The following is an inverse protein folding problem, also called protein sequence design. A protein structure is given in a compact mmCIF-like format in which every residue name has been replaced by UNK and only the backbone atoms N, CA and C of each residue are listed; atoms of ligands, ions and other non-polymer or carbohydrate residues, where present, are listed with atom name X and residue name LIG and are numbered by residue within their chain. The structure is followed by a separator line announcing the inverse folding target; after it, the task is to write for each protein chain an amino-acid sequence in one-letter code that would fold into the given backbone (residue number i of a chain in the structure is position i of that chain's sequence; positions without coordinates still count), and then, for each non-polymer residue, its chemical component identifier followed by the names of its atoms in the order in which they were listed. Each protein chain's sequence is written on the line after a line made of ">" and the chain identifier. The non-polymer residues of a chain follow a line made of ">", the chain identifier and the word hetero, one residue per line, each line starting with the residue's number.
data_IF_805075346874
#
_entry.id   IF_805075346874
#
_cell.length_a   1.000
_cell.length_b   1.000
_cell.length_c   1.000
_cell.angle_alpha   90.00
_cell.angle_beta   90.00
_cell.angle_gamma   90.00
#
_symmetry.space_group_name_H-M   'P 1'
#
loop_
_entity.id
_entity.type
_entity.pdbx_description
1 polymer ?
#
# COMPACT_ATOMS: atom_id res chain seq x y z
N UNK A 1 3.90 -12.25 -9.31
CA UNK A 1 3.30 -10.80 -8.09
C UNK A 1 3.91 -11.25 -7.45
N UNK A 2 3.74 -12.43 -6.39
CA UNK A 2 4.28 -12.79 -4.62
C UNK A 2 5.70 -12.58 -4.65
N UNK A 3 6.13 -12.83 -5.47
CA UNK A 3 7.55 -13.02 -5.78
C UNK A 3 8.62 -11.58 -6.09
N UNK A 4 7.72 -11.28 -6.30
CA UNK A 4 8.44 -9.27 -6.98
C UNK A 4 7.73 -8.82 -5.69
N UNK A 5 6.59 -8.88 -5.39
CA UNK A 5 6.61 -7.73 -3.62
C UNK A 5 7.13 -8.35 -2.90
N UNK A 6 7.91 -9.91 -2.47
CA UNK A 6 8.40 -10.13 -2.05
C UNK A 6 10.04 -9.86 -2.13
N UNK A 7 10.47 -9.38 -3.38
CA UNK A 7 11.55 -8.73 -3.81
C UNK A 7 11.84 -7.46 -3.79
N UNK A 8 10.64 -6.80 -4.18
CA UNK A 8 10.57 -5.10 -3.58
C UNK A 8 10.39 -5.21 -2.01
N UNK A 9 10.31 -5.99 -1.67
CA UNK A 9 9.77 -5.54 0.27
C UNK A 9 11.62 -6.08 0.39
N UNK A 10 12.10 -6.29 0.02
CA UNK A 10 13.26 -6.94 0.58
C UNK A 10 12.90 -7.85 1.07
N UNK A 11 12.22 -8.98 0.96
CA UNK A 11 11.76 -10.34 2.29
C UNK A 11 10.75 -9.74 3.06
N UNK A 12 10.41 -8.17 3.60
CA UNK A 12 9.68 -7.94 4.66
C UNK A 12 7.97 -7.76 3.81
N UNK A 13 7.22 -8.14 3.72
CA UNK A 13 5.90 -8.32 2.98
C UNK A 13 5.05 -7.55 3.63
N UNK A 14 5.34 -7.71 5.27
CA UNK A 14 4.60 -6.90 6.37
C UNK A 14 5.11 -6.14 7.25
N UNK A 15 5.71 -5.09 6.53
CA UNK A 15 6.49 -3.94 6.75
C UNK A 15 5.09 -2.65 6.61
N UNK A 16 4.47 -2.12 7.39
CA UNK A 16 3.91 -1.08 7.42
C UNK A 16 4.86 0.67 7.07
N UNK A 17 4.00 1.25 6.16
CA UNK A 17 4.70 2.28 5.73
C UNK A 17 3.55 3.57 5.88
N UNK A 18 3.90 4.88 6.46
CA UNK A 18 2.69 6.13 6.68
C UNK A 18 2.63 6.17 5.15
N UNK A 19 1.09 6.66 4.92
CA UNK A 19 0.52 6.97 3.46
C UNK A 19 1.85 8.31 3.28
N UNK A 20 1.84 9.15 4.57
CA UNK A 20 2.34 10.21 3.81
C UNK A 20 3.98 10.33 3.89
N UNK A 21 4.65 9.25 4.19
CA UNK A 21 5.82 8.79 3.67
C UNK A 21 5.93 8.70 2.16
N UNK A 22 4.99 8.18 1.60
CA UNK A 22 4.61 7.56 0.20
C UNK A 22 4.41 8.78 -0.91
N UNK A 23 3.25 9.73 -0.28
CA UNK A 23 2.89 10.75 -1.35
C UNK A 23 4.11 11.49 -1.11
N UNK A 24 4.70 11.93 -0.08
CA UNK A 24 6.20 13.36 0.08
C UNK A 24 7.22 12.62 -1.42
N UNK A 25 7.04 11.38 -1.29
CA UNK A 25 8.43 10.54 -1.79
C UNK A 25 8.13 10.14 -3.67
N UNK A 26 6.50 10.42 -3.78
CA UNK A 26 6.25 10.72 -5.07
C UNK A 26 5.61 11.98 -5.87
N UNK A 27 5.76 13.00 -4.91
CA UNK A 27 5.09 13.81 -5.55
C UNK A 27 4.07 14.54 -5.05
N UNK A 28 3.13 13.45 -4.48
CA UNK A 28 1.17 13.61 -4.72
C UNK A 28 0.43 14.63 -3.87
N UNK A 29 -0.42 15.51 -3.64
CA UNK A 29 -1.10 16.44 -2.84
C UNK A 29 -1.71 15.21 -1.65
N UNK A 30 -2.58 15.30 -1.42
CA UNK A 30 -3.16 14.74 -0.05
C UNK A 30 -4.59 13.84 -0.74
N UNK A 31 -5.20 14.72 -1.94
CA UNK A 31 -6.27 14.44 -2.71
C UNK A 31 -6.31 13.01 -2.98
N UNK A 32 -4.90 12.91 -4.41
CA UNK A 32 -4.24 11.99 -4.76
C UNK A 32 -3.90 10.96 -4.54
N UNK A 33 -3.32 11.20 -2.86
CA UNK A 33 -2.70 10.29 -2.62
C UNK A 33 -3.69 9.39 -1.76
N UNK A 34 -4.81 9.84 -1.33
CA UNK A 34 -6.38 9.55 -0.47
C UNK A 34 -6.88 8.41 -1.68
N UNK A 35 -6.75 8.97 -2.75
CA UNK A 35 -7.65 8.52 -3.79
C UNK A 35 -6.72 7.20 -4.13
N UNK A 36 -5.35 7.05 -4.38
CA UNK A 36 -4.77 6.22 -4.90
C UNK A 36 -4.87 5.22 -3.61
N UNK A 37 -5.11 5.13 -2.51
CA UNK A 37 -4.95 4.61 -1.55
C UNK A 37 -5.96 4.01 -1.00
N UNK A 38 -6.81 4.66 -1.29
CA UNK A 38 -8.41 4.07 -1.43
C UNK A 38 -8.56 2.94 -2.34
N UNK A 39 -8.44 3.36 -4.06
CA UNK A 39 -8.23 2.96 -5.11
C UNK A 39 -6.89 0.78 -4.70
N UNK A 40 -6.23 0.99 -4.14
CA UNK A 40 -5.01 -0.27 -3.73
C UNK A 40 -5.63 -0.93 -2.73
N UNK A 41 -6.51 -0.28 -1.79
CA UNK A 41 -7.39 -1.05 -1.12
C UNK A 41 -8.56 -1.43 -1.89
N UNK A 42 -9.38 -1.03 -2.42
CA UNK A 42 -10.79 -1.84 -2.95
C UNK A 42 -9.75 -3.25 -3.72
N UNK A 43 -8.86 -2.97 -4.71
CA UNK A 43 -8.46 -3.49 -5.49
C UNK A 43 -7.41 -4.74 -4.87
N UNK A 44 -7.73 -4.66 -3.16
CA UNK A 44 -6.73 -5.72 -2.36
C UNK A 44 -5.22 -5.89 -2.35
N UNK A 45 -4.89 -4.97 -2.62
CA UNK A 45 -3.00 -4.80 -3.05
C UNK A 45 -2.44 -3.95 -2.04
N UNK A 46 -3.56 -3.19 -0.88
CA UNK A 46 -3.00 -2.56 0.24
C UNK A 46 -3.97 -3.31 1.66
N UNK A 47 -3.42 -3.59 3.00
CA UNK A 47 -3.90 -3.65 3.87
C UNK A 47 -4.11 -1.74 4.48
N UNK A 48 -4.79 -1.49 5.09
CA UNK A 48 -4.41 -0.26 6.18
C UNK A 48 -4.68 -0.82 7.54
N UNK A 49 -4.22 0.20 8.10
CA UNK A 49 -3.99 0.43 9.61
C UNK A 49 -5.57 1.77 10.25
N UNK A 50 -5.99 1.74 10.90
CA UNK A 50 -6.83 2.67 11.20
C UNK A 50 -7.80 3.29 9.92
N UNK A 51 -8.57 4.18 10.45
CA UNK A 51 -9.83 4.92 9.63
C UNK A 51 -9.63 6.44 9.81
N UNK A 52 -9.29 7.59 9.17
CA UNK A 52 -8.57 7.42 7.86
C UNK A 52 -7.45 6.33 8.20
N UNK A 53 -6.98 5.95 6.83
CA UNK A 53 -6.06 4.78 6.69
C UNK A 53 -4.52 5.63 6.47
N UNK A 54 -3.73 5.84 8.08
CA UNK A 54 -2.92 6.43 8.43
C UNK A 54 -1.14 5.54 7.70
N UNK A 55 -1.26 4.33 7.83
CA UNK A 55 -0.65 3.21 7.08
C UNK A 55 -1.01 2.49 6.45
N UNK A 56 -0.06 2.27 5.64
CA UNK A 56 -0.26 1.07 4.86
C UNK A 56 0.91 -0.17 4.49
N UNK A 57 -0.13 -1.50 4.45
CA UNK A 57 1.21 -2.23 4.03
C UNK A 57 0.91 -3.37 2.76
N UNK A 58 1.63 -3.84 2.10
CA UNK A 58 1.61 -4.91 0.80
C UNK A 58 0.54 -5.94 1.69
N UNK A 59 -0.83 -6.04 0.46
CA UNK A 59 -1.32 -7.41 0.85
C UNK A 59 -0.62 -8.64 0.17
N UNK A 60 -0.58 -9.50 1.18
CA UNK A 60 -0.26 -11.24 0.88
C UNK A 60 -1.08 -11.69 -0.03
N UNK A 61 -2.35 -11.19 0.14
CA UNK A 61 -3.65 -12.42 -0.72
C UNK A 61 -3.05 -12.68 -1.86
N UNK A 62 -3.35 -13.82 -2.50
CA UNK A 62 -3.34 -13.97 -3.41
C UNK A 62 -4.66 -13.43 -4.66
N UNK A 63 -4.48 -12.51 -5.43
CA UNK A 63 -5.39 -12.49 -6.10
C UNK A 63 -6.24 -13.57 -7.12
N UNK A 64 -7.39 -13.76 -7.21
CA UNK A 64 -8.21 -14.67 -7.61
C UNK A 64 -7.89 -14.48 -9.04
N UNK A 65 -7.11 -14.95 -9.66
CA UNK A 65 -7.30 -14.95 -11.08
C UNK A 65 -8.77 -15.44 -11.98
#
# INVERSE_FOLDING_TARGET
>A
MREDVVRLARGRPCHWVPVHDIAQRLGLDDEASAAAVRHAIEQGWFVADGDPPHSVRLSVVPMAT
#
